data_IF_853960646849
#
_entry.id   IF_853960646849
#
_cell.length_a   1.000
_cell.length_b   1.000
_cell.length_c   1.000
_cell.angle_alpha   90.00
_cell.angle_beta   90.00
_cell.angle_gamma   90.00
#
_symmetry.space_group_name_H-M   'P 1'
#
loop_
_entity.id
_entity.type
_entity.pdbx_description
1 polymer ?
#
# COMPACT_ATOMS: atom_id res chain seq x y z
N UNK A 1 -8.61 -6.77 2.33
CA UNK A 1 -8.93 -5.61 1.75
C UNK A 1 -10.37 -5.26 1.84
N UNK A 2 -10.91 -5.10 2.67
CA UNK A 2 -12.47 -4.80 3.17
C UNK A 2 -12.32 -3.10 3.09
N UNK A 3 -11.10 -2.63 3.57
CA UNK A 3 -11.02 -0.97 3.80
C UNK A 3 -11.49 -0.17 2.63
N UNK A 4 -10.90 -0.56 1.48
CA UNK A 4 -10.98 0.43 -0.01
C UNK A 4 -12.66 0.05 0.07
N UNK A 5 -13.20 -0.91 -0.16
CA UNK A 5 -15.02 -0.88 -0.20
C UNK A 5 -15.81 -0.09 1.08
N UNK A 6 -15.16 -0.16 1.94
CA UNK A 6 -15.84 0.49 2.66
C UNK A 6 -15.45 1.89 3.06
N UNK A 7 -14.55 2.33 2.80
CA UNK A 7 -14.06 3.68 2.61
C UNK A 7 -15.11 4.43 1.18
N UNK A 8 -14.90 3.87 0.46
CA UNK A 8 -16.21 4.22 -0.99
C UNK A 8 -17.46 4.43 -0.45
N UNK A 9 -17.88 3.29 0.62
CA UNK A 9 -19.31 3.24 1.06
C UNK A 9 -19.34 4.32 1.64
N UNK A 10 -18.75 4.50 2.94
CA UNK A 10 -18.88 5.61 3.97
C UNK A 10 -18.91 7.28 3.17
N UNK A 11 -17.93 7.13 2.05
CA UNK A 11 -18.33 8.65 1.02
C UNK A 11 -19.97 8.62 0.27
N UNK A 12 -20.50 7.81 0.45
CA UNK A 12 -21.88 7.93 -0.01
C UNK A 12 -21.31 7.37 -1.31
N UNK A 13 -20.35 6.70 -2.18
CA UNK A 13 -19.86 6.56 -3.12
C UNK A 13 -19.75 7.51 -4.07
N UNK A 14 -19.32 7.86 -5.51
CA UNK A 14 -19.10 8.46 -6.54
C UNK A 14 -17.58 8.78 -6.17
N UNK A 15 -17.56 10.13 -6.35
CA UNK A 15 -16.60 11.23 -6.19
C UNK A 15 -16.06 11.15 -4.97
N UNK A 16 -16.82 11.31 -3.95
CA UNK A 16 -16.50 11.48 -2.29
C UNK A 16 -16.06 10.39 -1.76
N UNK A 17 -16.61 9.22 -2.01
CA UNK A 17 -16.02 7.69 -1.99
C UNK A 17 -14.59 7.46 -2.39
N UNK A 18 -14.15 7.95 -4.16
CA UNK A 18 -13.06 8.00 -4.34
C UNK A 18 -12.10 9.01 -3.42
N UNK A 19 -12.45 10.03 -2.89
CA UNK A 19 -11.59 10.80 -2.40
C UNK A 19 -11.08 10.22 -0.96
N UNK A 20 -12.03 9.31 -0.21
CA UNK A 20 -11.68 8.95 1.24
C UNK A 20 -10.73 7.62 0.92
N UNK A 21 -10.73 6.85 -0.18
CA UNK A 21 -9.83 5.87 -0.82
C UNK A 21 -8.36 6.40 -0.85
N UNK A 22 -8.53 7.17 -1.95
CA UNK A 22 -7.21 8.29 -1.62
C UNK A 22 -6.90 8.72 -0.52
N UNK A 23 -7.29 9.15 -0.12
CA UNK A 23 -6.52 9.83 1.59
C UNK A 23 -6.34 8.33 2.46
N UNK A 24 -6.88 7.38 2.24
CA UNK A 24 -6.69 6.02 3.00
C UNK A 24 -5.38 5.65 2.66
N UNK A 25 -5.28 5.67 0.87
CA UNK A 25 -3.78 5.04 0.60
C UNK A 25 -3.11 6.73 0.45
N UNK A 26 -2.81 7.37 1.15
CA UNK A 26 -2.03 8.44 1.33
C UNK A 26 -1.27 7.89 3.11
N UNK A 27 -2.55 7.49 3.38
CA UNK A 27 -1.80 7.04 4.72
C UNK A 27 -0.65 5.50 4.43
N UNK A 28 -1.27 4.38 3.96
CA UNK A 28 -0.48 3.58 3.44
C UNK A 28 0.49 3.99 2.92
N UNK A 29 0.72 5.01 2.17
CA UNK A 29 2.38 5.48 1.34
C UNK A 29 3.58 5.65 2.24
N UNK A 30 2.28 6.96 3.63
CA UNK A 30 3.06 7.33 4.39
C UNK A 30 3.75 6.44 5.42
N UNK A 31 3.23 5.46 5.76
CA UNK A 31 3.30 4.18 6.30
C UNK A 31 5.12 3.23 5.93
N UNK A 32 4.30 3.44 4.80
CA UNK A 32 5.62 2.46 3.97
C UNK A 32 7.01 3.40 3.99
N UNK A 33 6.79 5.16 4.09
CA UNK A 33 8.04 5.94 3.86
C UNK A 33 8.68 5.41 5.38
N UNK A 34 7.94 5.38 6.38
CA UNK A 34 8.58 5.11 7.73
C UNK A 34 9.18 3.70 7.87
N UNK A 35 8.52 2.76 7.54
CA UNK A 35 8.80 1.45 7.12
C UNK A 35 10.32 1.21 6.49
N UNK A 36 10.37 1.78 5.31
CA UNK A 36 12.00 1.70 4.83
C UNK A 36 12.63 2.51 5.82
N UNK A 37 12.48 3.94 5.99
CA UNK A 37 13.37 4.77 7.15
C UNK A 37 13.89 3.87 8.06
N UNK A 38 13.25 3.29 8.78
CA UNK A 38 13.36 2.54 9.97
C UNK A 38 13.43 1.34 10.13
N UNK A 39 13.49 0.65 9.05
CA UNK A 39 14.53 -0.43 8.31
C UNK A 39 15.96 0.02 8.18
N UNK A 40 16.27 0.91 7.45
CA UNK A 40 17.46 1.00 7.15
C UNK A 40 18.37 1.70 8.58
N UNK A 41 17.80 2.32 9.29
CA UNK A 41 18.13 2.35 10.32
C UNK A 41 18.56 1.57 11.78
N UNK A 42 17.41 0.30 11.53
CA UNK A 42 17.78 -0.25 13.01
C UNK A 42 18.34 -1.47 11.77
N UNK A 43 18.60 -1.73 10.75
CA UNK A 43 19.11 -3.18 10.01
C UNK A 43 20.66 -2.41 9.81
N UNK A 44 21.04 -1.11 9.78
CA UNK A 44 22.27 -0.98 9.17
C UNK A 44 23.23 -1.37 8.00
N UNK A 45 24.36 -2.32 8.41
CA UNK A 45 24.62 -3.17 7.12
C UNK A 45 24.05 -4.48 6.85
N UNK A 46 23.19 -4.67 5.91
CA UNK A 46 22.50 -6.07 5.64
C UNK A 46 23.23 -6.88 5.51
N UNK A 47 24.44 -6.69 4.78
CA UNK A 47 25.63 -7.92 4.31
C UNK A 47 26.01 -8.61 5.94
N UNK A 48 26.31 -7.66 6.79
CA UNK A 48 26.40 -8.37 8.36
C UNK A 48 25.29 -8.33 9.44
N UNK A 49 24.13 -8.17 8.63
CA UNK A 49 23.15 -8.69 9.68
C UNK A 49 22.34 -9.84 9.80
N UNK A 50 22.64 -10.11 11.19
CA UNK A 50 22.18 -11.67 11.77
C UNK A 50 20.52 -11.54 11.45
N UNK A 51 19.98 -12.71 11.43
CA UNK A 51 18.02 -12.59 11.20
C UNK A 51 18.03 -12.04 12.75
N UNK A 52 18.36 -12.26 13.89
CA UNK A 52 18.36 -11.51 15.51
C UNK A 52 18.34 -9.98 15.03
N UNK A 53 18.97 -9.49 14.32
CA UNK A 53 19.18 -8.11 13.76
C UNK A 53 17.61 -7.78 13.55
N UNK A 54 16.90 -8.20 12.51
CA UNK A 54 15.21 -7.48 12.34
C UNK A 54 14.40 -7.77 13.76
N UNK A 55 14.84 -8.53 14.47
CA UNK A 55 13.95 -8.75 16.31
C UNK A 55 13.23 -7.27 16.49
N UNK A 56 14.16 -6.42 16.19
CA UNK A 56 13.27 -5.20 16.74
C UNK A 56 12.41 -4.73 16.05
N UNK A 57 12.74 -4.63 14.76
CA UNK A 57 11.31 -4.42 14.34
C UNK A 57 10.17 -4.85 13.88
N UNK A 58 10.43 -6.35 13.93
CA UNK A 58 9.59 -7.20 14.42
C UNK A 58 8.70 -6.73 15.46
N UNK A 59 9.16 -6.86 16.94
CA UNK A 59 8.71 -6.15 17.75
C UNK A 59 7.98 -5.21 17.76
N UNK A 60 8.59 -4.14 17.40
CA UNK A 60 7.63 -3.23 16.71
C UNK A 60 6.43 -2.86 15.92
N UNK A 61 6.51 -4.02 14.63
CA UNK A 61 5.41 -4.40 14.25
C UNK A 61 4.83 -4.88 14.78
N UNK A 62 4.55 -6.04 15.93
CA UNK A 62 3.87 -6.75 17.16
C UNK A 62 2.92 -5.56 17.57
N UNK A 63 4.12 -4.82 17.69
CA UNK A 63 3.33 -3.61 19.14
C UNK A 63 1.83 -2.66 18.50
N UNK A 64 2.86 -2.38 17.37
CA UNK A 64 1.38 -1.61 16.20
C UNK A 64 0.26 -2.42 15.47
N UNK A 65 0.46 -3.98 15.68
CA UNK A 65 -0.29 -4.78 15.13
C UNK A 65 -1.42 -5.13 16.19
N UNK A 66 -0.94 -5.28 17.96
CA UNK A 66 -1.29 -5.33 19.14
C UNK A 66 -2.57 -3.71 19.27
N UNK A 67 -1.68 -2.74 19.50
CA UNK A 67 -2.77 -1.36 19.13
C UNK A 67 -3.46 -1.16 18.34
N UNK A 68 -3.45 -1.53 16.70
CA UNK A 68 -4.61 -1.43 15.88
C UNK A 68 -5.57 -2.25 16.44
N UNK A 69 -5.54 -3.82 16.82
CA UNK A 69 -6.84 -4.87 17.44
C UNK A 69 -6.87 -4.13 18.55
N UNK A 70 -6.62 -3.66 19.29
CA UNK A 70 -7.24 -2.96 21.10
C UNK A 70 -8.31 -1.99 20.26
N UNK A 71 -7.83 -1.00 19.66
CA UNK A 71 -8.55 0.23 18.90
C UNK A 71 -9.69 -0.34 18.08
N UNK A 72 -9.73 -1.11 17.43
CA UNK A 72 -10.43 -2.12 16.39
C UNK A 72 -11.36 -2.23 17.56
N UNK A 73 -11.33 -3.31 18.52
CA UNK A 73 -11.76 -4.06 19.79
C UNK A 73 -13.06 -2.89 20.52
N UNK A 74 -12.76 -1.88 20.60
CA UNK A 74 -12.85 -0.95 21.21
C UNK A 74 -13.95 0.24 20.20
N UNK A 75 -14.07 -0.13 19.03
CA UNK A 75 -14.18 0.72 17.55
C UNK A 75 -15.54 0.51 17.44
N UNK A 76 -16.92 0.96 17.73
CA UNK A 76 -17.93 0.55 17.19
C UNK A 76 -18.07 0.74 15.52
N UNK A 77 -17.57 -0.02 15.07
CA UNK A 77 -17.94 0.06 13.56
C UNK A 77 -19.34 -0.02 12.94
N UNK A 78 -19.86 0.87 12.61
CA UNK A 78 -21.44 0.99 12.00
C UNK A 78 -21.04 0.50 10.53
N UNK A 79 -21.69 -0.53 10.13
CA UNK A 79 -22.18 -1.36 9.22
C UNK A 79 -22.83 -0.67 8.22
N UNK A 80 -22.12 0.15 7.03
CA UNK A 80 -22.82 0.60 5.84
C UNK A 80 -23.94 0.49 5.34
N UNK A 81 -25.22 0.76 5.90
CA UNK A 81 -26.25 0.32 5.20
C UNK A 81 -26.57 -0.04 3.73
N UNK A 82 -26.25 -0.95 3.15
CA UNK A 82 -26.42 -1.84 2.05
C UNK A 82 -27.77 -1.36 1.48
N UNK A 83 -28.09 -0.88 0.27
CA UNK A 83 -29.09 -0.85 -0.07
C UNK A 83 -29.66 -2.38 -0.62
N UNK A 84 -30.63 -2.65 0.60
CA UNK A 84 -31.48 -4.09 0.34
C UNK A 84 -31.77 -4.08 -1.39
N UNK A 85 -30.41 -5.16 -1.74
CA UNK A 85 -30.58 -5.28 -3.23
C UNK A 85 -31.63 -6.43 -2.66
N UNK A 86 -32.90 -6.48 -3.57
CA UNK A 86 -33.83 -7.92 -3.67
C UNK A 86 -32.70 -8.51 -4.60
N UNK A 87 -32.87 -9.65 -4.39
CA UNK A 87 -32.02 -10.55 -4.71
C UNK A 87 -32.58 -10.78 -6.61
N UNK A 88 -32.43 -10.10 -7.58
CA UNK A 88 -32.41 -10.04 -8.89
C UNK A 88 -31.78 -11.79 -9.13
N UNK A 89 -32.19 -12.28 -9.92
CA UNK A 89 -31.64 -13.29 -10.12
C UNK A 89 -30.78 -12.85 -11.37
N UNK A 90 -29.63 -11.78 -11.24
CA UNK A 90 -28.66 -11.71 -12.27
C UNK A 90 -28.31 -12.54 -12.97
N UNK A 91 -28.71 -13.46 -14.07
CA UNK A 91 -28.63 -14.29 -15.15
C UNK A 91 -27.05 -14.20 -15.19
N UNK A 92 -26.24 -12.70 -15.56
CA UNK A 92 -25.08 -12.22 -15.83
C UNK A 92 -23.78 -12.31 -15.04
N UNK A 93 -22.70 -12.99 -14.64
CA UNK A 93 -21.69 -13.05 -13.93
C UNK A 93 -20.71 -11.48 -13.99
N UNK A 94 -20.51 -11.57 -13.28
CA UNK A 94 -19.09 -10.25 -13.35
C UNK A 94 -18.18 -10.40 -14.50
N UNK A 95 -17.72 -11.24 -14.54
CA UNK A 95 -17.04 -11.73 -15.95
C UNK A 95 -17.34 -11.61 -17.03
N UNK A 96 -18.68 -11.22 -17.45
CA UNK A 96 -19.24 -11.22 -18.69
C UNK A 96 -19.10 -9.50 -19.16
N UNK A 97 -18.93 -8.23 -18.23
CA UNK A 97 -18.65 -7.02 -18.47
C UNK A 97 -17.12 -6.52 -18.74
N UNK A 98 -16.86 -6.44 -19.84
CA UNK A 98 -15.79 -5.59 -20.15
C UNK A 98 -14.95 -4.75 -19.66
N UNK A 99 -15.41 -4.17 -19.00
CA UNK A 99 -15.38 -2.92 -17.58
C UNK A 99 -15.05 -3.79 -16.59
N UNK A 100 -15.32 -4.75 -16.36
CA UNK A 100 -14.70 -5.42 -14.82
C UNK A 100 -13.44 -6.49 -15.32
N UNK A 101 -12.91 -6.81 -16.53
CA UNK A 101 -11.75 -7.52 -16.89
C UNK A 101 -10.68 -6.43 -16.98
N UNK A 102 -11.25 -5.46 -17.76
CA UNK A 102 -10.20 -4.14 -17.98
C UNK A 102 -10.20 -3.72 -16.32
N UNK A 103 -10.71 -3.48 -15.49
CA UNK A 103 -10.45 -2.94 -14.21
C UNK A 103 -9.76 -3.98 -13.82
N UNK A 104 -9.47 -5.27 -13.55
CA UNK A 104 -8.77 -6.36 -13.11
C UNK A 104 -7.33 -6.41 -13.56
N UNK A 105 -7.21 -6.17 -15.19
CA UNK A 105 -5.85 -5.90 -15.41
C UNK A 105 -5.14 -4.32 -15.36
N UNK A 106 -6.02 -3.35 -14.83
CA UNK A 106 -5.72 -2.32 -14.61
C UNK A 106 -5.32 -2.57 -13.20
N UNK A 107 -5.90 -2.72 -12.50
CA UNK A 107 -5.38 -2.92 -10.84
C UNK A 107 -4.20 -3.95 -11.01
N UNK A 108 -4.00 -4.96 -11.50
CA UNK A 108 -2.78 -6.16 -11.66
C UNK A 108 -1.77 -5.07 -11.91
N UNK A 109 -1.76 -4.29 -13.05
CA UNK A 109 -0.87 -3.68 -13.70
C UNK A 109 -0.58 -2.56 -13.00
N UNK A 110 -1.07 -1.71 -11.65
CA UNK A 110 -0.76 -0.77 -11.00
C UNK A 110 -0.27 -1.35 -10.34
N UNK A 111 -0.76 -2.29 -9.14
CA UNK A 111 0.15 -3.59 -8.18
C UNK A 111 1.72 -3.72 -8.57
N UNK A 112 1.51 -3.97 -9.90
CA UNK A 112 2.99 -4.35 -10.01
C UNK A 112 3.70 -3.57 -10.41
N UNK A 113 3.61 -2.14 -10.91
CA UNK A 113 4.36 -0.86 -11.12
C UNK A 113 4.61 -0.55 -9.48
N UNK A 114 3.67 -0.65 -8.50
CA UNK A 114 3.88 0.12 -6.97
C UNK A 114 4.81 -1.10 -6.43
N UNK A 115 4.77 -1.85 -6.58
CA UNK A 115 5.71 -3.10 -5.84
C UNK A 115 6.98 -3.63 -6.28
N UNK A 116 7.17 -3.62 -7.74
CA UNK A 116 8.52 -3.88 -8.58
C UNK A 116 9.48 -3.07 -8.46
N UNK A 117 9.39 -1.75 -8.89
CA UNK A 117 10.44 -0.87 -8.77
C UNK A 117 11.20 -1.15 -7.45
N UNK A 118 10.81 -0.49 -6.66
CA UNK A 118 11.14 -0.66 -5.11
C UNK A 118 11.87 -1.86 -4.67
N UNK A 119 11.44 -2.72 -4.65
CA UNK A 119 11.99 -4.18 -4.67
C UNK A 119 13.10 -4.50 -5.59
N UNK A 120 13.10 -4.22 -6.55
CA UNK A 120 14.23 -4.12 -7.07
C UNK A 120 15.09 -3.72 -7.24
N UNK A 121 14.66 -2.27 -7.00
CA UNK A 121 16.26 -1.39 -6.86
C UNK A 121 17.03 -1.56 -5.77
N UNK A 122 15.84 -1.87 -4.49
CA UNK A 122 16.78 -2.09 -3.34
C UNK A 122 17.70 -3.19 -3.49
N UNK A 123 16.94 -4.66 -4.52
CA UNK A 123 17.87 -6.07 -4.47
C UNK A 123 19.15 -5.47 -4.74
N UNK A 124 18.66 -4.84 -6.15
CA UNK A 124 19.99 -4.70 -7.13
C UNK A 124 21.33 -3.45 -6.52
N UNK A 125 20.85 -2.44 -5.91
CA UNK A 125 21.78 -1.45 -5.32
C UNK A 125 22.42 -2.79 -3.93
N UNK A 126 21.81 -3.24 -3.36
CA UNK A 126 22.16 -3.78 -2.19
C UNK A 126 23.33 -5.21 -2.48
N UNK A 127 22.45 -5.92 -3.76
CA UNK A 127 23.40 -7.09 -3.82
C UNK A 127 25.16 -6.97 -4.19
N UNK A 128 25.59 -7.59 -3.37
CA UNK A 128 27.24 -7.89 -3.75
C UNK A 128 27.77 -7.75 -5.81
N UNK A 129 28.62 -7.59 -5.52
CA UNK A 129 28.83 -7.26 -7.37
C UNK A 129 29.33 -8.54 -7.67
N UNK A 130 29.95 -9.68 -6.91
CA UNK A 130 30.56 -10.77 -7.00
C UNK A 130 29.30 -11.78 -6.32
N UNK A 131 28.39 -11.59 -6.53
CA UNK A 131 27.07 -12.52 -6.25
C UNK A 131 26.31 -13.18 -7.82
N UNK A 132 25.82 -13.81 -7.53
CA UNK A 132 25.07 -14.51 -8.89
C UNK A 132 24.20 -13.61 -9.30
N UNK A 133 24.03 -12.91 -9.07
CA UNK A 133 23.12 -11.65 -9.83
C UNK A 133 24.16 -10.32 -8.94
N UNK A 134 24.72 -9.75 -10.25
CA UNK A 134 25.55 -8.72 -9.52
C UNK A 134 24.87 -7.51 -9.40
N UNK A 135 25.07 -6.70 -8.45
CA UNK A 135 24.62 -5.60 -7.80
C UNK A 135 25.61 -4.45 -7.59
N UNK A 136 25.27 -3.18 -6.96
CA UNK A 136 26.20 -2.23 -6.92
C UNK A 136 27.29 -2.16 -5.34
N UNK A 137 26.41 -3.47 -4.70
CA UNK A 137 27.12 -3.46 -3.00
C UNK A 137 27.13 -2.16 -2.20
N UNK A 138 26.10 -1.58 -2.06
CA UNK A 138 25.87 -0.22 -1.85
C UNK A 138 25.09 -0.14 -0.40
N UNK A 139 25.67 0.06 0.84
CA UNK A 139 24.78 0.17 2.04
C UNK A 139 23.69 -0.16 2.06
N UNK A 140 23.25 -0.80 2.81
CA UNK A 140 21.83 -0.86 2.77
C UNK A 140 20.60 0.13 3.62
N UNK A 141 21.18 1.22 4.59
CA UNK A 141 20.90 2.37 5.70
C UNK A 141 20.66 3.39 4.04
N UNK A 142 21.54 3.39 3.87
CA UNK A 142 21.63 4.54 2.10
C UNK A 142 20.43 3.77 1.32
N UNK A 143 20.51 3.04 0.93
CA UNK A 143 19.32 1.76 -0.39
C UNK A 143 17.81 2.25 0.17
N UNK A 144 17.39 2.00 1.52
CA UNK A 144 16.80 2.01 2.51
C UNK A 144 16.01 3.55 2.27
N UNK A 145 17.00 4.45 2.62
CA UNK A 145 16.39 6.40 2.46
C UNK A 145 16.26 6.07 0.49
N UNK A 146 17.13 5.98 -0.33
CA UNK A 146 16.52 6.08 -1.72
C UNK A 146 15.48 5.35 -1.81
N UNK A 147 15.17 4.27 -1.37
CA UNK A 147 13.61 3.78 -1.78
C UNK A 147 13.18 4.58 -1.15
N UNK A 148 12.67 4.98 0.33
CA UNK A 148 11.89 5.75 0.78
C UNK A 148 11.79 6.92 -0.36
N UNK A 149 12.19 7.69 -0.78
CA UNK A 149 12.31 8.94 -1.45
C UNK A 149 10.83 8.39 -2.55
N UNK A 150 10.88 7.23 -3.23
CA UNK A 150 10.09 6.44 -4.37
C UNK A 150 8.78 6.56 -3.86
N UNK A 151 8.63 6.13 -1.96
CA UNK A 151 7.09 6.33 -1.65
C UNK A 151 7.25 7.94 -1.03
N UNK A 152 7.69 8.67 -1.45
CA UNK A 152 7.45 10.22 -0.56
C UNK A 152 7.00 10.52 -2.19
N UNK A 153 7.28 10.42 -3.19
CA UNK A 153 6.70 10.46 -4.29
C UNK A 153 5.42 10.07 -4.88
N UNK A 154 5.18 8.76 -4.44
CA UNK A 154 4.20 7.95 -4.47
C UNK A 154 3.14 8.93 -3.32
N UNK A 155 3.46 9.31 -2.64
CA UNK A 155 2.50 10.09 -1.18
C UNK A 155 1.90 11.27 -1.85
N UNK A 156 2.86 11.95 -2.56
CA UNK A 156 2.87 13.17 -3.25
C UNK A 156 1.69 13.56 -3.95
N UNK A 157 1.66 12.07 -5.02
CA UNK A 157 0.61 11.55 -5.85
C UNK A 157 -0.42 11.84 -5.53
N UNK A 158 -0.98 10.70 -4.59
CA UNK A 158 -2.10 10.48 -3.87
C UNK A 158 -2.70 11.13 -3.14
N UNK A 159 -1.66 12.34 -3.23
CA UNK A 159 -2.26 13.32 -2.29
C UNK A 159 -2.53 14.63 -2.99
N UNK A 160 -2.37 14.90 -3.90
CA UNK A 160 -2.88 15.48 -5.37
C UNK A 160 -3.62 14.76 -5.99
N UNK A 161 -3.73 13.27 -6.29
CA UNK A 161 -4.82 13.09 -6.89
C UNK A 161 -5.94 12.62 -5.69
N UNK A 162 -6.15 13.14 -4.65
CA UNK A 162 -7.11 13.22 -3.76
C UNK A 162 -7.80 14.34 -3.77
N UNK A 163 -6.75 15.44 -3.36
CA UNK A 163 -7.47 16.73 -3.68
C UNK A 163 -7.93 16.93 -5.13
N UNK A 164 -7.70 16.80 -6.42
CA UNK A 164 -8.07 16.33 -7.55
C UNK A 164 -9.64 15.94 -7.69
N UNK A 165 -9.53 14.85 -7.37
CA UNK A 165 -10.64 13.53 -7.48
C UNK A 165 -11.85 13.87 -6.79
N UNK A 166 -11.96 14.93 -5.95
CA UNK A 166 -13.03 15.53 -5.56
C UNK A 166 -13.65 16.53 -6.64
N UNK A 167 -13.23 17.06 -7.15
CA UNK A 167 -13.41 18.00 -8.08
C UNK A 167 -13.93 17.32 -9.82
N UNK A 168 -13.26 16.50 -10.61
CA UNK A 168 -13.13 15.73 -11.49
C UNK A 168 -13.79 14.52 -11.60
N UNK A 169 -15.39 14.37 -12.11
CA UNK A 169 -15.80 13.72 -12.46
C UNK A 169 -15.85 12.27 -13.47
N UNK A 170 -15.14 10.89 -12.13
CA UNK A 170 -14.78 9.79 -13.27
C UNK A 170 -15.33 9.79 -14.35
N UNK A 171 -15.37 9.99 -15.54
CA UNK A 171 -15.89 9.51 -16.85
C UNK A 171 -14.97 8.28 -17.64
#
# INVERSE_FOLDING_TARGET
TVVNPMLNLLGGGGNRGNQLVQIGGVFNSAAAVCVYILMGALIGDASKAKVSAATPALMIALAIFIFALVVIFFTKIQEPQQPKHEATHDQYSCYSFRHFKLGMLAIAVYGAVEVCPPTYILAYLTSAKDAVNPGLGMDAGYVGTLSAVYFIFMLIGRFIGGMVGGKVSPK
#
